data_IF_238740985042
#
_entry.id   IF_238740985042
#
_cell.length_a   1.000
_cell.length_b   1.000
_cell.length_c   1.000
_cell.angle_alpha   90.00
_cell.angle_beta   90.00
_cell.angle_gamma   90.00
#
_symmetry.space_group_name_H-M   'P 1'
#
loop_
_entity.id
_entity.type
_entity.pdbx_description
1 polymer ?
#
# COMPACT_ATOMS: atom_id res chain seq x y z
N UNK A 1 -11.96 1.02 3.25
CA UNK A 1 -10.86 -0.26 2.74
C UNK A 1 -9.72 0.05 1.61
N UNK A 2 -8.81 -0.27 1.98
CA UNK A 2 -8.02 -0.63 0.85
C UNK A 2 -8.42 -1.39 -0.58
N UNK A 3 -8.97 -1.92 -0.76
CA UNK A 3 -9.67 -2.66 -1.46
C UNK A 3 -10.44 -1.71 -2.67
N UNK A 4 -10.89 -0.74 -2.08
CA UNK A 4 -11.65 0.33 -2.90
C UNK A 4 -10.37 1.41 -3.46
N UNK A 5 -9.29 1.28 -3.62
CA UNK A 5 -8.48 2.04 -4.22
C UNK A 5 -8.09 1.85 -5.84
N UNK A 6 -8.35 0.23 -5.94
CA UNK A 6 -7.92 -0.36 -7.14
C UNK A 6 -8.33 -1.58 -7.86
N UNK A 7 -9.46 -1.48 -7.23
CA UNK A 7 -10.38 -2.60 -7.72
C UNK A 7 -10.00 -4.50 -7.73
N UNK A 8 -8.53 -3.98 -7.31
CA UNK A 8 -7.40 -5.27 -8.01
C UNK A 8 -7.53 -5.97 -6.39
N UNK A 9 -7.99 -7.29 -6.40
CA UNK A 9 -7.61 -8.03 -4.92
C UNK A 9 -6.05 -8.11 -4.68
N UNK A 10 -5.68 -8.74 -3.51
CA UNK A 10 -4.70 -8.35 -2.62
C UNK A 10 -3.52 -10.29 -3.67
N UNK A 11 -4.53 -10.65 -3.63
CA UNK A 11 -4.21 -12.12 -4.20
C UNK A 11 -3.75 -11.79 -5.85
N UNK A 12 -4.12 -10.99 -6.63
CA UNK A 12 -4.27 -11.38 -7.84
C UNK A 12 -2.35 -10.20 -8.35
N UNK A 13 -2.45 -9.15 -7.15
CA UNK A 13 -0.98 -8.57 -7.01
C UNK A 13 0.11 -9.35 -6.77
N UNK A 14 -0.22 -10.43 -5.77
CA UNK A 14 0.81 -11.30 -5.17
C UNK A 14 0.94 -12.26 -6.33
N UNK A 15 -0.31 -12.65 -7.16
CA UNK A 15 0.06 -13.77 -8.21
C UNK A 15 1.24 -13.16 -9.44
N UNK A 16 0.94 -11.86 -9.79
CA UNK A 16 1.80 -11.22 -10.98
C UNK A 16 3.32 -10.69 -10.17
N UNK A 17 3.49 -10.59 -8.90
CA UNK A 17 4.99 -10.56 -7.97
C UNK A 17 5.68 -11.48 -7.94
N UNK A 18 4.89 -12.91 -7.89
CA UNK A 18 5.26 -13.91 -7.33
C UNK A 18 5.76 -13.81 -5.42
N UNK A 19 4.98 -13.59 -4.74
CA UNK A 19 5.08 -12.92 -3.35
C UNK A 19 3.86 -13.48 -2.39
N UNK A 20 3.92 -13.74 -1.25
CA UNK A 20 2.97 -14.06 -0.62
C UNK A 20 1.80 -12.69 -0.09
N UNK A 21 0.61 -13.08 -0.24
CA UNK A 21 -0.62 -11.88 0.45
C UNK A 21 0.17 -10.82 1.20
N UNK A 22 1.00 -11.45 2.69
CA UNK A 22 0.76 -10.90 3.16
C UNK A 22 1.98 -10.04 3.60
N UNK A 23 3.02 -10.21 2.09
CA UNK A 23 4.05 -9.16 2.10
C UNK A 23 3.60 -8.03 0.95
N UNK A 24 2.33 -8.55 0.36
CA UNK A 24 1.48 -7.18 -0.37
C UNK A 24 0.75 -6.41 0.71
N UNK A 25 0.74 -6.54 1.69
CA UNK A 25 0.01 -6.53 2.40
C UNK A 25 0.83 -5.39 3.51
N UNK A 26 1.57 -6.27 3.97
CA UNK A 26 2.42 -4.95 4.76
C UNK A 26 3.65 -3.58 4.29
N UNK A 27 3.70 -3.84 2.56
CA UNK A 27 4.28 -2.99 1.92
C UNK A 27 3.40 -2.04 1.66
N UNK A 28 2.10 -2.20 1.15
CA UNK A 28 0.54 -1.34 1.43
C UNK A 28 1.11 -0.32 2.39
N UNK A 29 0.95 -1.10 4.07
CA UNK A 29 0.48 -0.65 5.02
C UNK A 29 1.51 0.16 5.02
N UNK A 30 3.46 -0.10 4.59
CA UNK A 30 4.36 1.14 5.28
C UNK A 30 4.05 2.15 3.99
N UNK A 31 4.02 1.92 3.19
CA UNK A 31 3.58 2.99 2.13
C UNK A 31 2.51 4.21 2.36
N UNK A 32 1.93 3.54 3.02
CA UNK A 32 0.31 4.88 3.09
C UNK A 32 1.21 5.43 4.72
N UNK A 33 1.70 4.95 5.92
CA UNK A 33 2.59 5.54 6.97
C UNK A 33 3.40 6.96 5.98
N UNK A 34 4.11 6.35 4.96
CA UNK A 34 5.12 7.10 4.67
C UNK A 34 4.58 8.39 3.83
N UNK A 35 3.29 7.99 2.76
CA UNK A 35 2.96 8.92 2.60
C UNK A 35 1.73 10.19 3.45
N UNK A 36 1.43 9.79 4.68
CA UNK A 36 0.98 10.18 5.86
C UNK A 36 1.87 11.27 6.57
N UNK A 37 3.33 10.58 6.52
CA UNK A 37 4.64 10.94 6.95
C UNK A 37 4.60 12.58 6.17
N UNK A 38 4.61 12.28 4.76
CA UNK A 38 5.30 13.50 3.94
C UNK A 38 3.97 14.38 3.67
N UNK A 39 3.00 13.90 3.78
CA UNK A 39 1.64 14.89 3.67
C UNK A 39 1.91 15.88 5.06
N UNK A 40 2.31 15.37 6.31
CA UNK A 40 2.36 16.63 7.19
C UNK A 40 3.91 16.71 7.14
N UNK A 41 4.61 16.47 6.38
CA UNK A 41 5.84 17.04 6.22
C UNK A 41 5.92 18.22 5.04
N UNK A 42 5.22 18.35 3.88
CA UNK A 42 4.71 18.85 2.85
C UNK A 42 3.86 20.52 3.38
N UNK A 43 3.24 20.11 4.37
CA UNK A 43 1.93 21.03 5.04
C UNK A 43 3.34 21.85 6.18
N UNK A 44 3.93 21.37 6.26
CA UNK A 44 4.84 22.17 7.59
C UNK A 44 6.23 23.66 6.76
N UNK A 45 5.45 22.99 5.37
CA UNK A 45 6.78 24.24 4.57
C UNK A 45 6.09 24.76 4.03
#
# INVERSE_FOLDING_TARGET
>A
MLTQLLGFPYEDAAGVIGCPVGTIRSRVSRARTDLLDAREATASA
#
